data_IF_852528975632
#
_entry.id   IF_852528975632
#
_cell.length_a   1.000
_cell.length_b   1.000
_cell.length_c   1.000
_cell.angle_alpha   90.00
_cell.angle_beta   90.00
_cell.angle_gamma   90.00
#
_symmetry.space_group_name_H-M   'P 1'
#
loop_
_entity.id
_entity.type
_entity.pdbx_description
1 polymer ?
#
# COMPACT_ATOMS: atom_id res chain seq x y z
N UNK A 1 19.61 -4.96 -4.66
CA UNK A 1 19.94 -6.26 -4.74
C UNK A 1 21.14 -6.55 -3.84
N UNK A 2 20.55 -6.25 -2.38
CA UNK A 2 21.68 -6.83 -1.22
C UNK A 2 20.64 -7.77 -0.07
N UNK A 3 20.50 -9.12 -0.44
CA UNK A 3 20.65 -10.00 1.06
C UNK A 3 21.63 -9.61 2.05
N UNK A 4 21.86 -10.12 2.78
CA UNK A 4 23.09 -10.35 3.77
C UNK A 4 22.67 -10.03 4.92
N UNK A 5 22.52 -10.41 5.83
CA UNK A 5 22.96 -10.28 7.25
C UNK A 5 23.00 -11.78 8.33
N UNK A 6 24.05 -12.49 7.88
CA UNK A 6 24.27 -13.31 8.80
C UNK A 6 25.88 -13.25 9.70
N UNK A 7 26.29 -13.16 10.43
CA UNK A 7 27.10 -14.01 11.29
C UNK A 7 28.78 -13.60 10.56
N UNK A 8 29.19 -13.04 11.73
CA UNK A 8 30.47 -13.14 12.41
C UNK A 8 31.29 -12.77 13.78
N UNK A 9 31.19 -13.45 14.78
CA UNK A 9 31.58 -13.81 15.71
C UNK A 9 33.10 -14.08 15.83
N UNK A 10 34.49 -13.34 16.38
CA UNK A 10 34.86 -13.91 17.72
C UNK A 10 36.22 -12.78 18.19
N UNK A 11 36.54 -12.84 19.55
CA UNK A 11 37.67 -12.86 19.67
C UNK A 11 38.02 -11.37 20.53
N UNK A 12 38.60 -10.81 21.58
CA UNK A 12 39.20 -11.74 22.93
C UNK A 12 39.21 -11.01 23.68
N UNK A 13 39.26 -11.44 25.22
CA UNK A 13 40.29 -11.02 26.30
C UNK A 13 40.09 -11.54 27.46
N UNK A 14 41.11 -12.56 28.15
CA UNK A 14 41.32 -13.14 29.33
C UNK A 14 40.86 -11.94 30.31
N UNK A 15 40.52 -13.20 31.77
CA UNK A 15 41.56 -12.51 33.15
C UNK A 15 40.29 -13.93 34.01
N UNK A 16 40.71 -15.37 34.03
CA UNK A 16 42.04 -15.68 35.46
C UNK A 16 41.03 -15.46 36.86
N UNK A 17 40.73 -16.15 37.35
CA UNK A 17 41.46 -16.59 38.45
C UNK A 17 41.11 -17.99 39.51
N UNK A 18 41.95 -18.56 39.63
CA UNK A 18 42.15 -19.33 41.12
C UNK A 18 41.49 -20.64 41.17
N UNK A 19 40.93 -22.00 41.12
CA UNK A 19 41.93 -22.80 41.98
C UNK A 19 41.24 -22.99 43.21
N UNK A 20 40.85 -24.36 43.49
CA UNK A 20 40.67 -25.38 44.56
C UNK A 20 40.17 -26.37 44.89
N UNK A 21 41.09 -27.90 44.65
CA UNK A 21 40.17 -28.66 44.95
C UNK A 21 40.92 -29.98 45.65
N UNK A 22 40.33 -31.19 46.40
CA UNK A 22 39.62 -31.82 46.20
C UNK A 22 38.68 -32.53 47.92
N UNK A 23 38.09 -33.20 48.27
CA UNK A 23 38.65 -34.41 47.65
C UNK A 23 37.62 -35.73 46.93
N UNK A 24 38.34 -36.63 46.70
CA UNK A 24 37.92 -38.38 45.96
C UNK A 24 37.00 -39.14 46.52
N UNK A 25 36.22 -39.88 45.98
CA UNK A 25 35.74 -41.10 46.46
C UNK A 25 35.66 -41.84 45.16
N UNK A 26 36.12 -42.82 44.82
CA UNK A 26 35.78 -44.16 45.10
C UNK A 26 34.73 -44.63 43.43
N UNK A 27 35.19 -45.56 42.61
CA UNK A 27 34.67 -46.91 41.96
C UNK A 27 33.96 -47.02 40.64
N UNK A 28 34.35 -48.04 40.22
CA UNK A 28 34.99 -47.73 38.37
C UNK A 28 34.45 -48.20 37.57
N UNK A 29 34.43 -47.82 36.29
CA UNK A 29 33.88 -48.02 34.94
C UNK A 29 34.35 -49.11 34.47
N UNK A 30 33.24 -50.22 33.90
CA UNK A 30 33.49 -51.41 32.49
C UNK A 30 33.09 -50.68 31.50
N UNK A 31 34.60 -50.77 30.49
CA UNK A 31 34.48 -50.58 29.53
C UNK A 31 33.78 -51.63 28.47
N UNK A 32 32.36 -51.09 27.80
CA UNK A 32 32.01 -52.28 26.82
C UNK A 32 31.53 -51.07 25.59
N UNK A 33 32.22 -51.88 24.51
CA UNK A 33 32.32 -50.90 23.11
C UNK A 33 30.69 -51.89 22.92
N UNK A 34 29.49 -51.71 22.69
CA UNK A 34 28.22 -51.96 22.34
C UNK A 34 28.29 -51.20 20.66
N UNK A 35 29.06 -51.51 19.37
CA UNK A 35 28.38 -51.40 18.37
C UNK A 35 26.82 -51.02 18.08
N UNK A 36 26.56 -49.66 18.35
CA UNK A 36 24.98 -49.48 17.76
C UNK A 36 24.97 -49.17 16.29
N UNK A 37 24.72 -50.65 15.33
CA UNK A 37 24.02 -50.72 14.29
C UNK A 37 22.64 -50.78 14.20
N UNK A 38 22.60 -49.26 13.59
CA UNK A 38 21.08 -49.07 13.64
C UNK A 38 21.44 -48.05 12.41
N UNK A 39 21.58 -48.43 11.30
CA UNK A 39 21.54 -47.98 9.63
C UNK A 39 20.03 -48.22 9.15
N UNK A 40 19.08 -47.87 9.95
CA UNK A 40 17.68 -48.25 9.76
C UNK A 40 16.77 -46.60 9.80
N UNK A 41 17.11 -46.32 8.43
CA UNK A 41 16.46 -44.59 8.68
C UNK A 41 15.17 -45.05 7.91
N UNK A 42 14.61 -45.86 9.29
CA UNK A 42 12.96 -46.09 8.55
C UNK A 42 12.20 -44.82 7.98
N UNK A 43 12.09 -44.65 7.17
CA UNK A 43 11.01 -43.43 6.20
C UNK A 43 10.02 -44.05 6.08
N UNK A 44 9.65 -43.60 7.37
CA UNK A 44 7.77 -43.83 7.61
C UNK A 44 7.14 -43.61 6.01
N UNK A 45 6.17 -44.72 5.44
CA UNK A 45 5.75 -44.46 4.31
C UNK A 45 4.64 -43.17 4.32
N UNK A 46 5.06 -42.33 3.13
CA UNK A 46 4.17 -41.50 2.86
C UNK A 46 2.47 -41.45 3.39
N UNK A 47 1.88 -42.94 3.24
CA UNK A 47 0.59 -42.86 3.56
C UNK A 47 0.56 -42.67 4.97
N UNK A 48 1.36 -42.52 6.28
CA UNK A 48 1.31 -42.86 7.27
C UNK A 48 1.77 -41.15 8.39
N UNK A 49 2.29 -40.67 7.32
CA UNK A 49 2.66 -39.43 7.62
C UNK A 49 1.22 -38.72 7.37
N UNK A 50 1.02 -38.28 9.09
CA UNK A 50 -0.42 -37.67 9.39
C UNK A 50 -0.11 -35.87 8.90
N UNK A 51 -1.36 -35.83 7.68
CA UNK A 51 -1.78 -34.79 7.18
C UNK A 51 -1.43 -33.61 8.27
N UNK A 52 -0.17 -32.90 8.67
CA UNK A 52 -0.30 -31.22 9.04
C UNK A 52 -0.79 -30.59 8.40
N UNK A 53 -2.29 -29.95 9.06
CA UNK A 53 -2.53 -28.88 8.77
C UNK A 53 -1.62 -28.06 8.07
N UNK A 54 -1.60 -27.40 6.83
CA UNK A 54 -0.55 -26.50 6.30
C UNK A 54 -0.65 -24.91 7.33
N UNK A 55 0.28 -25.13 8.48
CA UNK A 55 1.01 -23.65 9.15
C UNK A 55 0.61 -22.71 8.16
N UNK A 56 -0.45 -21.65 8.98
CA UNK A 56 -0.75 -20.40 8.56
C UNK A 56 0.17 -19.59 8.72
N UNK A 57 0.53 -18.78 7.08
CA UNK A 57 1.98 -17.98 6.83
C UNK A 57 1.04 -16.78 6.67
N UNK A 58 1.84 -15.55 7.13
CA UNK A 58 0.99 -14.39 7.16
C UNK A 58 1.03 -13.90 5.36
N UNK A 59 1.31 -14.69 4.73
CA UNK A 59 0.69 -14.32 2.82
C UNK A 59 -0.54 -15.04 3.05
N UNK A 60 -1.07 -15.77 3.84
CA UNK A 60 -2.59 -16.68 3.33
C UNK A 60 -3.31 -16.22 5.05
N UNK A 61 -2.98 -15.80 6.05
CA UNK A 61 -3.91 -14.90 7.60
C UNK A 61 -3.96 -13.88 6.92
N UNK A 62 -5.18 -13.48 7.13
CA UNK A 62 -6.07 -12.23 6.96
C UNK A 62 -5.74 -11.52 8.00
N UNK A 63 -5.71 -9.81 7.92
CA UNK A 63 -5.13 -9.00 9.09
C UNK A 63 -6.58 -9.14 10.01
N UNK A 64 -7.46 -9.18 9.48
CA UNK A 64 -9.42 -8.93 10.17
C UNK A 64 -9.53 -10.35 10.61
N UNK A 65 -10.44 -10.09 11.45
CA UNK A 65 -10.70 -11.57 11.87
C UNK A 65 -12.31 -11.35 11.28
N UNK A 66 -12.80 -13.02 11.00
CA UNK A 66 -14.19 -13.23 10.76
C UNK A 66 -15.36 -12.27 11.26
N UNK A 67 -15.46 -12.09 12.87
CA UNK A 67 -16.56 -11.03 12.67
C UNK A 67 -16.31 -9.40 12.44
N UNK A 68 -15.21 -8.90 12.21
CA UNK A 68 -14.81 -7.29 12.03
C UNK A 68 -14.47 -7.39 10.51
N UNK A 69 -15.02 -8.05 9.33
CA UNK A 69 -14.80 -8.32 8.38
C UNK A 69 -15.65 -7.48 7.70
N UNK A 70 -15.94 -6.49 6.74
CA UNK A 70 -16.25 -5.96 5.42
C UNK A 70 -15.98 -6.32 4.19
N UNK A 71 -17.07 -6.51 3.92
CA UNK A 71 -17.01 -7.80 2.52
C UNK A 71 -16.43 -6.43 1.12
N UNK A 72 -17.16 -5.62 1.35
CA UNK A 72 -17.09 -4.19 0.62
C UNK A 72 -15.52 -4.19 0.09
N UNK A 73 -15.01 -3.71 1.16
CA UNK A 73 -13.15 -3.20 1.45
C UNK A 73 -12.13 -4.70 0.68
N UNK A 74 -12.69 -5.96 1.26
CA UNK A 74 -12.11 -7.10 0.66
C UNK A 74 -12.05 -7.62 -1.10
N UNK A 75 -13.22 -7.27 -1.49
CA UNK A 75 -13.61 -7.37 -3.17
C UNK A 75 -12.99 -6.36 -3.68
N UNK A 76 -12.58 -5.03 -2.93
CA UNK A 76 -11.76 -3.89 -3.71
C UNK A 76 -10.95 -4.42 -3.81
N UNK A 77 -10.07 -5.00 -2.70
CA UNK A 77 -8.67 -5.51 -3.24
C UNK A 77 -8.62 -6.85 -3.82
N UNK A 78 -9.58 -8.17 -4.27
CA UNK A 78 -9.64 -8.80 -5.11
C UNK A 78 -9.58 -8.48 -6.08
N UNK A 79 -10.27 -7.37 -6.63
CA UNK A 79 -10.83 -6.40 -7.68
C UNK A 79 -9.27 -6.52 -8.59
N UNK A 80 -8.50 -5.41 -7.48
CA UNK A 80 -7.08 -5.00 -8.01
C UNK A 80 -6.07 -6.54 -8.41
N UNK A 81 -6.56 -7.23 -7.90
CA UNK A 81 -5.43 -8.75 -7.68
C UNK A 81 -5.86 -8.95 -9.30
N UNK A 82 -7.28 -9.22 -9.89
CA UNK A 82 -7.46 -9.78 -10.96
C UNK A 82 -7.26 -8.55 -12.05
N UNK A 83 -7.24 -7.46 -11.78
CA UNK A 83 -7.23 -6.24 -13.11
C UNK A 83 -5.62 -5.79 -12.87
N UNK A 84 -4.94 -6.70 -12.01
CA UNK A 84 -3.49 -6.58 -11.86
C UNK A 84 -2.44 -6.74 -13.59
N UNK A 85 -3.41 -7.99 -14.42
CA UNK A 85 -2.73 -8.14 -15.59
C UNK A 85 -2.36 -6.73 -16.54
N UNK A 86 -3.72 -6.82 -16.46
CA UNK A 86 -4.37 -5.29 -17.01
C UNK A 86 -4.07 -3.94 -17.11
N UNK A 87 -3.74 -3.76 -15.87
CA UNK A 87 -3.38 -2.11 -15.29
C UNK A 87 -1.78 -1.68 -15.30
N UNK A 88 -0.99 -3.52 -15.38
CA UNK A 88 0.45 -3.58 -15.39
C UNK A 88 0.77 -3.39 -17.12
N UNK A 89 0.36 -4.14 -17.99
CA UNK A 89 0.36 -4.16 -19.12
C UNK A 89 -0.12 -2.75 -20.06
N UNK A 90 -0.95 -2.21 -19.24
CA UNK A 90 -1.40 -0.55 -19.60
C UNK A 90 -0.17 0.17 -19.29
N UNK A 91 0.52 0.45 -18.14
CA UNK A 91 1.35 1.17 -17.45
C UNK A 91 2.61 1.05 -18.55
N UNK A 92 3.00 -0.49 -18.94
CA UNK A 92 4.47 -1.10 -19.41
C UNK A 92 4.04 -0.66 -20.93
N UNK A 93 2.97 -0.84 -21.79
CA UNK A 93 2.66 -0.52 -23.15
C UNK A 93 2.72 0.91 -23.41
N UNK A 94 2.33 1.52 -22.45
CA UNK A 94 1.82 2.82 -22.55
C UNK A 94 3.13 3.92 -22.92
N UNK A 95 4.53 2.97 -22.12
CA UNK A 95 5.62 3.70 -22.57
C UNK A 95 6.65 3.15 -23.66
N UNK A 96 5.85 2.52 -24.42
CA UNK A 96 6.47 1.98 -25.71
C UNK A 96 6.35 2.52 -27.22
N UNK A 97 6.40 3.43 -27.85
CA UNK A 97 6.80 4.34 -28.77
C UNK A 97 5.29 4.01 -29.69
N UNK A 98 5.46 2.35 -30.16
CA UNK A 98 4.24 1.81 -31.12
C UNK A 98 3.11 0.82 -29.94
N UNK A 99 3.30 1.29 -29.18
CA UNK A 99 2.47 0.53 -27.64
C UNK A 99 1.92 -1.19 -28.21
N UNK A 100 3.40 -1.79 -29.05
CA UNK A 100 3.25 -3.41 -29.12
C UNK A 100 4.38 -4.24 -28.66
N UNK A 101 4.06 -4.97 -28.64
CA UNK A 101 4.75 -5.82 -27.61
C UNK A 101 4.99 -7.47 -28.08
N UNK A 102 6.05 -7.65 -28.47
CA UNK A 102 6.58 -9.20 -28.90
C UNK A 102 6.05 -10.39 -28.22
N UNK A 103 5.26 -11.56 -28.33
CA UNK A 103 4.90 -12.69 -27.36
C UNK A 103 5.38 -13.62 -26.54
N UNK A 104 6.98 -13.31 -27.64
CA UNK A 104 8.41 -14.24 -26.91
C UNK A 104 9.35 -13.39 -25.34
N UNK A 105 8.79 -11.91 -26.07
CA UNK A 105 9.01 -11.06 -25.20
C UNK A 105 8.16 -11.01 -23.56
N UNK A 106 7.20 -10.69 -24.05
CA UNK A 106 5.99 -10.64 -23.21
C UNK A 106 5.78 -12.01 -22.11
N UNK A 107 6.58 -13.09 -22.88
CA UNK A 107 6.87 -13.89 -21.57
C UNK A 107 7.69 -13.99 -20.30
N UNK A 108 8.60 -13.56 -20.92
CA UNK A 108 10.01 -12.76 -20.10
C UNK A 108 9.46 -11.99 -19.06
N UNK A 109 8.93 -10.75 -19.49
CA UNK A 109 7.90 -9.22 -18.78
C UNK A 109 6.88 -9.92 -17.73
N UNK A 110 6.97 -10.86 -17.16
CA UNK A 110 6.06 -11.25 -16.08
C UNK A 110 5.75 -10.72 -15.04
N UNK A 111 6.58 -10.00 -14.53
CA UNK A 111 6.53 -8.75 -13.34
C UNK A 111 6.37 -7.70 -13.82
N UNK A 112 6.46 -7.19 -14.96
CA UNK A 112 6.05 -5.92 -16.01
C UNK A 112 4.41 -5.90 -16.40
N UNK A 113 4.15 -7.18 -16.65
CA UNK A 113 2.67 -7.29 -17.40
C UNK A 113 2.19 -7.71 -15.73
N UNK A 114 2.45 -8.27 -15.17
CA UNK A 114 1.32 -7.97 -14.04
C UNK A 114 0.87 -9.87 -13.84
N UNK A 115 1.27 -10.99 -14.50
CA UNK A 115 0.90 -11.81 -14.79
C UNK A 115 1.57 -13.23 -13.31
N UNK A 116 0.86 -14.48 -13.61
CA UNK A 116 2.28 -15.37 -12.41
C UNK A 116 3.00 -15.97 -13.39
N UNK A 117 4.36 -15.82 -12.66
CA UNK A 117 5.67 -16.84 -13.24
C UNK A 117 5.08 -18.25 -13.93
N UNK A 118 5.14 -18.25 -15.39
CA UNK A 118 5.04 -19.71 -16.29
C UNK A 118 3.38 -19.88 -16.68
N UNK A 119 2.85 -18.65 -16.35
CA UNK A 119 1.59 -18.92 -17.37
C UNK A 119 1.50 -18.03 -18.61
N UNK A 120 1.10 -18.77 -19.70
CA UNK A 120 1.11 -18.06 -21.19
C UNK A 120 0.38 -16.26 -20.86
N UNK A 121 1.12 -15.86 -21.44
CA UNK A 121 0.37 -14.30 -21.80
C UNK A 121 -1.08 -14.14 -22.59
N UNK A 122 -1.28 -15.01 -23.61
CA UNK A 122 -1.95 -15.88 -24.77
C UNK A 122 -3.33 -15.58 -23.96
N UNK A 123 -3.35 -16.03 -22.63
CA UNK A 123 -4.46 -16.52 -22.02
C UNK A 123 -4.99 -15.40 -21.22
N UNK A 124 -4.32 -14.44 -20.89
CA UNK A 124 -4.40 -12.64 -19.78
C UNK A 124 -4.75 -12.25 -21.00
N UNK A 125 -4.29 -12.07 -22.21
CA UNK A 125 -4.80 -11.09 -23.32
C UNK A 125 -6.34 -11.35 -24.23
N UNK A 126 -6.54 -12.76 -24.00
CA UNK A 126 -8.05 -13.35 -24.37
C UNK A 126 -9.45 -12.80 -23.24
N UNK A 127 -8.57 -12.66 -22.12
CA UNK A 127 -9.85 -12.25 -21.04
C UNK A 127 -10.17 -10.99 -21.60
N UNK A 128 -9.79 -9.74 -22.19
CA UNK A 128 -9.50 -8.66 -22.64
C UNK A 128 -9.70 -8.02 -23.95
N UNK A 129 -10.59 -8.88 -24.69
CA UNK A 129 -10.71 -8.64 -26.02
C UNK A 129 -10.48 -7.35 -26.90
N UNK A 130 -11.16 -6.48 -25.74
CA UNK A 130 -12.09 -4.89 -26.50
C UNK A 130 -10.52 -4.10 -26.68
N UNK A 131 -9.73 -4.65 -25.28
CA UNK A 131 -8.32 -3.47 -24.84
C UNK A 131 -6.95 -3.85 -26.02
N UNK A 132 -6.98 -5.24 -25.92
CA UNK A 132 -5.86 -5.92 -26.49
C UNK A 132 -5.99 -6.50 -27.91
N UNK A 133 -5.58 -6.23 -28.74
CA UNK A 133 -5.58 -6.95 -30.07
C UNK A 133 -3.98 -7.83 -30.35
N UNK A 134 -4.32 -9.05 -30.65
CA UNK A 134 -3.17 -9.83 -31.50
C UNK A 134 -3.30 -10.14 -32.70
N UNK A 135 -1.84 -9.63 -33.38
CA UNK A 135 -1.89 -9.67 -35.13
C UNK A 135 -0.58 -10.35 -35.35
N UNK A 136 -0.21 -11.14 -36.33
CA UNK A 136 0.82 -11.96 -36.96
C UNK A 136 1.63 -10.73 -37.94
N UNK A 137 3.31 -10.23 -37.56
CA UNK A 137 3.76 -9.22 -37.90
C UNK A 137 4.27 -9.95 -39.27
N UNK A 138 4.95 -9.29 -40.19
CA UNK A 138 5.64 -9.80 -41.16
C UNK A 138 6.67 -10.75 -40.98
N UNK A 139 7.17 -10.68 -39.63
CA UNK A 139 8.60 -12.04 -39.46
C UNK A 139 8.17 -12.92 -39.13
N UNK A 140 6.95 -13.32 -39.49
CA UNK A 140 6.16 -14.69 -39.05
C UNK A 140 5.58 -14.83 -37.52
N UNK A 141 6.12 -14.05 -36.38
CA UNK A 141 5.61 -13.48 -35.34
C UNK A 141 4.83 -13.36 -34.68
N UNK A 142 4.17 -13.57 -33.60
CA UNK A 142 2.72 -13.04 -33.34
C UNK A 142 3.08 -11.66 -32.21
N UNK A 143 2.82 -10.59 -32.41
CA UNK A 143 2.57 -9.66 -31.77
C UNK A 143 1.13 -9.39 -31.23
N UNK A 144 1.15 -8.67 -29.80
CA UNK A 144 0.26 -7.62 -29.54
C UNK A 144 0.40 -5.99 -28.76
N UNK A 145 -0.55 -5.53 -28.99
CA UNK A 145 -1.07 -3.69 -28.35
C UNK A 145 -2.23 -3.81 -27.93
N UNK A 146 -2.07 -2.27 -28.30
CA UNK A 146 -3.25 -1.95 -27.95
C UNK A 146 -4.58 -1.90 -29.29
N UNK A 147 -5.83 -1.79 -29.24
CA UNK A 147 -7.20 -1.82 -29.76
C UNK A 147 -6.77 -0.16 -30.50
N UNK A 148 -7.90 0.36 -31.31
CA UNK A 148 -8.00 1.52 -32.00
C UNK A 148 -9.01 2.35 -30.69
N UNK A 149 -9.80 1.47 -30.08
CA UNK A 149 -10.50 1.96 -29.09
C UNK A 149 -10.14 2.09 -27.66
N UNK A 150 -8.66 1.70 -27.36
CA UNK A 150 -8.00 1.74 -26.40
C UNK A 150 -6.88 3.06 -26.58
N UNK A 151 -6.78 3.41 -27.64
CA UNK A 151 -5.98 4.41 -27.76
C UNK A 151 -7.28 5.59 -27.96
N UNK A 152 -7.94 5.90 -28.71
CA UNK A 152 -8.94 6.90 -27.71
C UNK A 152 -9.16 6.67 -25.98
N UNK A 153 -9.36 5.84 -25.65
CA UNK A 153 -9.33 5.86 -24.09
C UNK A 153 -8.57 6.69 -23.28
N UNK A 154 -7.15 6.13 -23.93
CA UNK A 154 -5.93 6.80 -23.29
C UNK A 154 -5.66 8.06 -23.68
N UNK A 155 -6.23 8.64 -24.53
CA UNK A 155 -5.99 10.04 -24.97
C UNK A 155 -7.26 11.13 -23.37
N UNK A 156 -8.79 10.37 -23.76
CA UNK A 156 -9.64 10.62 -22.55
C UNK A 156 -8.93 10.51 -21.20
N UNK A 157 -7.65 10.07 -21.23
CA UNK A 157 -7.24 9.69 -19.59
C UNK A 157 -6.08 11.02 -19.59
N UNK A 158 -5.58 11.26 -20.78
CA UNK A 158 -4.78 12.56 -20.53
C UNK A 158 -5.26 13.62 -20.39
N UNK A 159 -6.28 13.73 -21.25
CA UNK A 159 -7.01 15.36 -21.04
C UNK A 159 -7.48 15.32 -20.02
N UNK A 160 -7.89 14.43 -18.94
CA UNK A 160 -8.92 13.79 -17.44
C UNK A 160 -7.22 14.55 -16.73
N UNK A 161 -6.05 14.07 -16.82
CA UNK A 161 -4.73 14.56 -16.18
C UNK A 161 -4.55 15.49 -16.72
N UNK A 162 -4.54 16.27 -17.40
CA UNK A 162 -4.26 17.90 -17.85
C UNK A 162 -5.11 18.61 -17.44
N UNK A 163 -6.67 18.73 -17.37
CA UNK A 163 -7.56 19.16 -16.52
C UNK A 163 -7.57 19.31 -15.25
N UNK A 164 -6.67 18.14 -14.32
CA UNK A 164 -6.79 17.95 -13.13
C UNK A 164 -5.21 18.62 -12.57
N UNK A 165 -4.58 19.31 -13.48
CA UNK A 165 -2.92 19.36 -13.16
C UNK A 165 -3.13 20.20 -11.98
N UNK A 166 -3.41 21.68 -12.04
CA UNK A 166 -3.17 22.35 -10.39
C UNK A 166 -3.60 21.60 -9.34
N UNK A 167 -4.73 20.33 -9.21
CA UNK A 167 -5.16 19.76 -7.98
C UNK A 167 -3.85 19.04 -7.82
N UNK A 168 -3.60 18.43 -8.67
CA UNK A 168 -2.41 17.57 -8.21
C UNK A 168 -0.74 18.05 -7.89
N UNK A 169 -0.82 19.34 -8.08
CA UNK A 169 0.71 20.44 -7.92
C UNK A 169 0.28 20.57 -6.39
N UNK A 170 -1.18 21.02 -6.22
CA UNK A 170 -1.69 21.00 -4.67
C UNK A 170 -1.23 20.07 -3.54
N UNK A 171 -1.88 19.15 -4.17
CA UNK A 171 -1.85 17.84 -3.58
C UNK A 171 -0.46 17.13 -2.98
N UNK A 172 0.71 17.38 -4.01
CA UNK A 172 2.16 17.39 -4.16
C UNK A 172 2.58 18.54 -2.91
N UNK A 173 1.91 20.18 -3.31
CA UNK A 173 2.41 21.10 -2.02
C UNK A 173 1.97 20.36 -0.94
N UNK A 174 0.94 20.27 -0.47
CA UNK A 174 0.73 19.26 0.90
C UNK A 174 1.39 18.21 1.74
N UNK A 175 1.80 17.35 0.90
CA UNK A 175 2.41 16.35 1.18
C UNK A 175 4.18 16.72 1.07
N UNK A 176 4.54 18.05 0.54
CA UNK A 176 5.96 18.31 1.26
C UNK A 176 5.33 18.98 2.39
N UNK A 177 4.67 19.67 2.58
CA UNK A 177 4.07 20.42 3.82
C UNK A 177 3.99 19.55 5.27
N UNK A 178 3.29 18.54 4.86
CA UNK A 178 3.68 17.22 6.01
C UNK A 178 5.09 17.09 6.35
N UNK A 179 6.16 16.96 4.89
CA UNK A 179 6.90 16.37 5.72
C UNK A 179 7.79 16.72 6.27
N UNK A 180 8.67 16.36 8.02
CA UNK A 180 9.43 17.19 8.34
C UNK A 180 10.58 17.78 7.97
N UNK A 181 11.21 17.47 6.77
CA UNK A 181 12.25 18.54 6.17
C UNK A 181 11.55 18.86 5.40
N UNK A 182 10.42 19.52 5.30
CA UNK A 182 9.29 20.00 3.80
C UNK A 182 10.39 19.33 2.51
N UNK A 183 10.76 18.12 2.42
CA UNK A 183 11.55 17.46 1.53
C UNK A 183 11.31 16.33 1.43
N UNK A 184 11.19 15.96 0.30
CA UNK A 184 10.82 14.43 -1.00
C UNK A 184 11.67 14.24 -1.10
N UNK A 185 11.96 12.96 -1.55
CA UNK A 185 12.59 12.18 -2.55
C UNK A 185 11.82 12.37 -4.23
N UNK A 186 12.05 12.39 -5.40
CA UNK A 186 11.36 12.19 -6.39
C UNK A 186 11.34 11.08 -6.97
N UNK A 187 11.87 9.99 -6.65
CA UNK A 187 11.90 8.90 -6.32
C UNK A 187 10.92 7.79 -6.09
N UNK A 188 10.59 8.51 -4.66
CA UNK A 188 9.28 8.02 -3.59
C UNK A 188 8.10 8.79 -4.48
N UNK A 189 8.16 10.07 -5.23
CA UNK A 189 6.76 10.40 -5.40
C UNK A 189 6.55 9.77 -6.77
N UNK A 190 7.56 9.28 -7.30
CA UNK A 190 7.24 8.67 -8.55
C UNK A 190 6.90 7.14 -8.41
N UNK A 191 7.34 6.67 -7.38
CA UNK A 191 6.82 5.26 -6.69
C UNK A 191 5.44 5.04 -6.70
N UNK A 192 4.92 6.09 -5.63
CA UNK A 192 3.15 6.20 -5.30
C UNK A 192 2.81 7.33 -6.78
N UNK A 193 2.94 8.01 -7.35
CA UNK A 193 2.46 8.63 -8.22
C UNK A 193 0.78 8.21 -8.75
N UNK A 194 1.03 7.11 -9.41
CA UNK A 194 -0.66 6.01 -9.41
C UNK A 194 -1.67 6.85 -7.63
N UNK A 195 -1.75 6.54 -7.13
CA UNK A 195 -2.00 6.89 -5.26
C UNK A 195 -2.58 8.15 -5.94
N UNK A 196 -1.97 9.36 -6.38
CA UNK A 196 -2.20 10.38 -6.08
C UNK A 196 -2.78 11.23 -7.61
N UNK A 197 -3.00 10.50 -8.65
CA UNK A 197 -3.31 10.79 -9.70
C UNK A 197 -1.84 11.49 -10.26
N UNK A 198 -0.47 11.14 -9.72
CA UNK A 198 0.42 12.07 -10.36
C UNK A 198 0.88 11.85 -11.93
N UNK A 199 1.20 12.57 -12.82
CA UNK A 199 1.20 12.33 -14.15
C UNK A 199 2.69 12.11 -14.04
N UNK A 200 2.92 10.73 -15.16
CA UNK A 200 4.73 10.34 -15.05
C UNK A 200 5.54 11.74 -15.98
N UNK A 201 5.05 12.72 -16.64
CA UNK A 201 6.38 14.22 -16.79
C UNK A 201 6.00 14.83 -15.54
N UNK A 202 5.61 14.54 -14.33
CA UNK A 202 5.63 15.34 -13.53
C UNK A 202 7.34 16.06 -12.99
N UNK A 203 7.98 15.73 -13.11
CA UNK A 203 9.46 15.62 -13.20
C UNK A 203 9.80 16.90 -13.83
N UNK A 204 8.85 17.26 -15.06
CA UNK A 204 9.34 18.13 -16.08
C UNK A 204 8.79 19.29 -15.72
N UNK A 205 7.05 18.68 -15.46
CA UNK A 205 5.91 19.97 -14.43
C UNK A 205 6.35 20.55 -13.53
N UNK A 206 7.06 20.12 -13.05
CA UNK A 206 7.86 21.00 -11.56
C UNK A 206 8.41 22.13 -12.18
N UNK A 207 9.23 21.91 -13.23
CA UNK A 207 9.78 23.08 -13.26
C UNK A 207 8.69 24.92 -14.00
N UNK A 208 7.81 24.17 -14.08
CA UNK A 208 6.75 25.36 -14.64
C UNK A 208 6.59 26.02 -13.25
N UNK A 209 6.44 25.25 -12.20
CA UNK A 209 5.94 25.64 -10.87
C UNK A 209 7.69 26.34 -10.16
N UNK A 210 8.50 27.11 -10.08
CA UNK A 210 9.03 27.47 -9.38
C UNK A 210 9.07 28.53 -7.99
N UNK A 211 8.11 29.05 -8.36
CA UNK A 211 7.55 29.50 -7.01
C UNK A 211 6.84 28.60 -5.71
N UNK A 212 6.54 27.31 -6.16
CA UNK A 212 6.11 26.17 -5.19
C UNK A 212 7.28 25.34 -4.69
N UNK A 213 8.20 24.70 -6.30
CA UNK A 213 9.24 23.51 -5.93
C UNK A 213 10.55 24.25 -5.96
N UNK A 214 11.50 23.62 -5.70
CA UNK A 214 13.25 23.59 -5.63
C UNK A 214 13.17 21.79 -5.92
N UNK A 215 14.11 21.56 -7.03
CA UNK A 215 14.70 20.50 -7.42
C UNK A 215 16.15 20.68 -6.66
N UNK A 216 16.70 20.08 -5.71
CA UNK A 216 17.86 19.97 -4.92
C UNK A 216 18.33 18.76 -5.47
N UNK A 217 19.98 19.01 -6.11
CA UNK A 217 20.40 17.34 -5.84
C UNK A 217 21.13 17.21 -4.61
N UNK A 218 20.96 16.54 -4.17
CA UNK A 218 21.92 15.79 -2.73
C UNK A 218 23.46 14.84 -3.11
N UNK A 219 24.21 14.98 -2.19
CA UNK A 219 25.57 14.81 -2.00
C UNK A 219 25.43 13.45 -2.91
N UNK A 220 24.42 12.75 -2.34
CA UNK A 220 24.21 10.72 -2.80
C UNK A 220 23.48 10.87 -4.28
N UNK A 221 23.90 11.83 -4.86
CA UNK A 221 23.06 12.06 -6.42
C UNK A 221 21.77 12.13 -6.16
N UNK A 222 21.08 12.08 -5.30
CA UNK A 222 19.55 11.70 -4.99
C UNK A 222 18.57 13.45 -5.70
N UNK A 223 17.79 12.98 -6.35
CA UNK A 223 17.46 14.32 -6.80
C UNK A 223 15.90 14.44 -5.60
N UNK A 224 16.00 15.47 -5.17
CA UNK A 224 14.94 15.55 -4.13
C UNK A 224 14.07 16.86 -4.08
N UNK A 225 12.73 17.20 -3.79
CA UNK A 225 12.38 17.98 -4.25
C UNK A 225 11.22 18.52 -2.92
N UNK A 226 11.86 19.97 -2.62
CA UNK A 226 11.63 21.03 -1.88
C UNK A 226 10.56 21.87 -2.06
N UNK A 227 9.95 22.20 -0.69
CA UNK A 227 9.07 22.97 -0.82
C UNK A 227 9.68 24.33 -0.38
N UNK A 228 9.70 25.45 -1.47
CA UNK A 228 9.58 26.51 -1.84
C UNK A 228 8.81 27.69 -0.67
N UNK A 229 8.09 27.93 -0.94
CA UNK A 229 6.64 28.75 -0.40
C UNK A 229 5.59 27.43 0.46
N UNK A 230 5.80 28.27 1.72
CA UNK A 230 4.53 27.66 2.97
C UNK A 230 3.39 28.44 2.47
N UNK A 231 2.46 28.15 2.05
CA UNK A 231 0.67 28.35 1.82
C UNK A 231 -0.08 28.01 3.35
N UNK A 232 -0.35 28.87 3.97
CA UNK A 232 -1.14 28.59 5.10
C UNK A 232 -2.77 27.98 4.81
N UNK A 233 -2.97 28.92 3.75
CA UNK A 233 -4.44 28.16 3.13
C UNK A 233 -4.61 26.96 2.92
N UNK A 234 -3.24 26.49 2.12
CA UNK A 234 -3.41 24.64 2.45
C UNK A 234 -2.99 23.72 3.32
N UNK A 235 -2.29 24.29 4.53
CA UNK A 235 -2.19 23.67 5.72
C UNK A 235 -3.58 23.83 7.14
N UNK A 236 -4.56 23.28 6.18
CA UNK A 236 -5.79 23.01 6.60
C UNK A 236 -6.06 21.73 6.12
N UNK A 237 -6.14 20.53 7.01
CA UNK A 237 -6.47 19.43 6.81
C UNK A 237 -7.84 18.95 6.40
N UNK A 238 -8.24 17.32 5.74
CA UNK A 238 -9.12 17.28 6.01
C UNK A 238 -10.35 16.81 7.20
N UNK A 239 -9.22 16.48 8.38
CA UNK A 239 -10.27 16.21 9.67
C UNK A 239 -10.79 18.18 9.55
N UNK A 240 -9.64 18.60 9.92
CA UNK A 240 -10.02 20.77 10.09
C UNK A 240 -11.13 20.95 9.78
N UNK A 241 -11.45 20.55 8.11
CA UNK A 241 -12.14 21.10 7.13
C UNK A 241 -13.38 20.23 7.49
N UNK A 242 -13.43 19.22 8.00
CA UNK A 242 -14.75 17.94 8.22
C UNK A 242 -15.15 18.30 9.87
N UNK A 243 -14.45 19.04 10.94
CA UNK A 243 -14.72 19.98 12.01
C UNK A 243 -15.60 20.75 11.73
N UNK A 244 -15.62 21.91 11.00
CA UNK A 244 -16.35 22.90 10.85
C UNK A 244 -17.42 22.39 10.44
N UNK A 245 -17.90 21.78 9.23
CA UNK A 245 -19.16 20.40 9.29
C UNK A 245 -19.81 19.53 9.80
N UNK A 246 -19.12 18.76 10.45
CA UNK A 246 -19.54 17.97 11.92
C UNK A 246 -18.60 17.70 12.85
N UNK A 247 -18.80 18.78 13.87
CA UNK A 247 -17.97 18.58 15.24
C UNK A 247 -18.03 16.99 15.95
N UNK A 248 -19.29 16.61 15.73
CA UNK A 248 -19.50 14.90 16.44
C UNK A 248 -19.19 13.87 15.96
N UNK A 249 -19.32 14.11 14.48
CA UNK A 249 -18.40 12.81 13.35
C UNK A 249 -17.26 12.80 13.73
N UNK A 250 -16.17 14.13 14.02
CA UNK A 250 -14.81 14.33 14.22
C UNK A 250 -14.20 14.08 15.87
N UNK A 251 -15.28 14.35 16.70
CA UNK A 251 -14.62 14.23 17.93
C UNK A 251 -14.76 12.28 18.03
N UNK A 252 -15.50 11.66 17.35
CA UNK A 252 -15.81 10.14 17.36
C UNK A 252 -14.77 9.38 16.43
N UNK A 253 -13.91 9.71 15.53
CA UNK A 253 -13.24 9.78 14.53
C UNK A 253 -12.50 9.10 15.15
N UNK A 254 -11.50 9.50 16.23
CA UNK A 254 -10.43 8.74 16.81
C UNK A 254 -10.71 8.46 18.02
N UNK A 255 -10.14 7.58 18.91
CA UNK A 255 -9.84 6.85 19.88
C UNK A 255 -8.87 6.74 20.40
N UNK A 256 -8.74 7.54 21.81
CA UNK A 256 -6.98 7.30 22.44
C UNK A 256 -7.82 6.80 24.09
N UNK A 257 -7.68 5.34 23.81
CA UNK A 257 -8.47 4.95 25.34
C UNK A 257 -7.48 5.25 26.60
N UNK A 258 -7.68 5.80 27.74
CA UNK A 258 -6.81 5.94 28.91
C UNK A 258 -6.29 4.78 29.15
N UNK A 259 -4.65 4.43 29.41
CA UNK A 259 -4.38 3.19 29.49
C UNK A 259 -4.33 2.48 31.05
N UNK A 260 -5.00 1.90 31.59
CA UNK A 260 -5.74 2.06 33.12
C UNK A 260 -7.26 2.28 33.21
N UNK A 261 -8.09 2.64 31.77
CA UNK A 261 -9.52 2.84 32.69
C UNK A 261 -10.30 1.97 33.15
N UNK A 262 -9.51 0.95 33.24
CA UNK A 262 -10.86 -0.11 33.51
C UNK A 262 -10.36 -0.18 35.41
N UNK A 263 -9.37 0.26 35.37
CA UNK A 263 -8.73 0.07 37.08
C UNK A 263 -9.40 0.47 37.67
N UNK A 264 -9.62 1.79 36.86
CA UNK A 264 -10.44 2.77 37.80
C UNK A 264 -11.97 3.07 38.15
N UNK A 265 -12.50 1.62 37.96
CA UNK A 265 -14.21 1.68 38.12
C UNK A 265 -14.82 2.97 37.78
N UNK A 266 -14.42 3.42 36.86
CA UNK A 266 -15.44 4.90 36.00
C UNK A 266 -17.03 4.12 35.59
N UNK A 267 -17.75 4.96 35.60
CA UNK A 267 -19.14 4.68 34.74
C UNK A 267 -18.96 5.51 33.26
N UNK A 268 -19.36 4.55 32.50
CA UNK A 268 -19.45 4.69 30.87
C UNK A 268 -19.44 6.19 30.28
N UNK A 269 -20.40 6.84 30.92
CA UNK A 269 -20.01 8.46 30.79
C UNK A 269 -18.58 8.82 31.06
N UNK A 270 -17.82 8.84 31.57
CA UNK A 270 -16.57 9.21 32.79
C UNK A 270 -15.45 8.66 31.76
N UNK A 271 -15.88 7.18 31.44
CA UNK A 271 -14.71 6.95 30.95
C UNK A 271 -14.82 7.47 28.64
N UNK A 272 -16.21 7.48 28.68
CA UNK A 272 -16.55 8.45 27.41
C UNK A 272 -15.75 9.67 27.37
N UNK A 273 -15.85 10.94 28.63
CA UNK A 273 -15.78 12.12 28.94
C UNK A 273 -13.55 12.45 28.89
N UNK A 274 -13.36 10.58 29.57
CA UNK A 274 -12.05 11.02 29.55
C UNK A 274 -11.30 10.40 28.55
N UNK A 275 -11.90 9.60 27.79
CA UNK A 275 -11.21 9.08 26.27
C UNK A 275 -11.65 10.28 25.37
N UNK A 276 -12.26 11.30 25.23
CA UNK A 276 -12.59 12.71 24.67
C UNK A 276 -11.78 13.42 25.22
N UNK A 277 -11.56 13.67 26.37
CA UNK A 277 -10.20 14.59 26.71
C UNK A 277 -8.62 13.95 26.55
N UNK A 278 -8.29 12.71 26.21
CA UNK A 278 -7.52 12.22 25.93
C UNK A 278 -7.29 12.35 24.40
N UNK A 279 -8.34 12.29 23.78
CA UNK A 279 -8.01 12.20 22.09
C UNK A 279 -8.11 13.80 21.71
N UNK A 280 -8.51 14.95 22.34
CA UNK A 280 -8.78 16.13 21.76
C UNK A 280 -7.03 17.25 22.71
N UNK A 281 -6.64 17.96 22.04
CA UNK A 281 -7.11 18.44 20.68
C UNK A 281 -6.39 17.40 20.03
N UNK A 282 -6.87 17.49 18.59
CA UNK A 282 -6.45 16.83 17.58
C UNK A 282 -4.99 17.61 16.90
N UNK A 283 -3.97 17.04 16.71
CA UNK A 283 -2.79 17.39 16.18
C UNK A 283 -3.22 18.02 14.87
N UNK A 284 -2.62 19.21 14.53
CA UNK A 284 -2.70 19.42 12.99
C UNK A 284 -1.20 18.60 12.39
N UNK A 285 -1.75 17.75 11.15
CA UNK A 285 -0.47 16.99 10.25
C UNK A 285 0.63 18.13 9.40
N UNK A 286 -0.05 19.36 9.81
CA UNK A 286 1.21 20.66 9.12
C UNK A 286 1.63 21.16 9.97
N UNK A 287 1.83 21.04 11.46
CA UNK A 287 2.31 21.28 12.66
C UNK A 287 3.89 20.58 12.38
N UNK A 288 5.12 21.09 13.65
CA UNK A 288 6.07 20.77 13.41
C UNK A 288 6.17 19.22 14.31
N UNK A 289 5.76 17.80 14.03
CA UNK A 289 5.95 16.83 14.49
C UNK A 289 7.07 16.23 14.79
N UNK A 290 8.40 17.10 13.79
CA UNK A 290 9.18 15.86 14.05
C UNK A 290 9.96 15.96 15.58
N UNK A 291 10.06 16.95 16.40
CA UNK A 291 10.66 16.99 18.07
C UNK A 291 9.75 16.13 18.64
N UNK A 292 8.54 15.49 18.13
CA UNK A 292 7.80 14.66 19.10
C UNK A 292 8.12 13.02 19.87
N UNK A 293 8.31 13.44 20.99
CA UNK A 293 9.10 11.64 21.52
C UNK A 293 8.44 10.39 21.03
N UNK A 294 9.01 9.94 20.16
CA UNK A 294 8.33 8.46 19.55
C UNK A 294 6.93 7.70 20.52
N UNK A 295 7.15 7.70 21.75
CA UNK A 295 6.36 7.09 23.25
C UNK A 295 5.46 7.63 23.44
N UNK A 296 5.48 8.96 23.04
CA UNK A 296 4.03 9.94 23.55
C UNK A 296 3.10 9.84 22.61
N UNK A 297 1.73 10.17 23.43
CA UNK A 297 0.66 9.79 22.77
C UNK A 297 0.09 10.99 21.97
N UNK A 298 0.92 12.04 22.55
CA UNK A 298 0.94 13.22 20.90
C UNK A 298 1.68 12.91 19.78
N UNK A 299 2.59 11.64 19.76
CA UNK A 299 3.36 11.41 18.72
C UNK A 299 2.20 10.41 18.05
N UNK A 300 1.74 9.76 18.40
CA UNK A 300 0.69 8.97 18.06
C UNK A 300 -0.49 9.41 17.72
N UNK A 301 -1.49 10.36 18.09
CA UNK A 301 -1.61 11.42 17.28
C UNK A 301 -1.33 12.09 16.30
N UNK A 302 -0.46 12.79 16.28
CA UNK A 302 0.26 13.41 15.00
C UNK A 302 0.54 12.07 14.11
N UNK A 303 1.07 11.35 14.23
CA UNK A 303 1.01 10.31 12.84
C UNK A 303 -0.54 9.37 13.03
N UNK A 304 -1.30 9.37 13.09
CA UNK A 304 -3.02 8.92 12.71
C UNK A 304 -2.84 10.20 12.09
N UNK A 305 -3.27 11.69 12.56
CA UNK A 305 -3.54 12.68 11.70
C UNK A 305 -3.01 12.76 10.22
N UNK A 306 -1.51 12.80 10.32
CA UNK A 306 -0.91 12.31 8.85
C UNK A 306 -1.16 11.51 7.82
N UNK A 307 -1.17 10.32 8.87
CA UNK A 307 -1.95 9.36 7.80
C UNK A 307 -3.13 9.27 7.23
N UNK A 308 -4.21 10.27 8.45
CA UNK A 308 -5.24 10.61 7.55
C UNK A 308 -5.34 11.50 6.42
N UNK A 309 -5.09 12.65 6.42
CA UNK A 309 -4.38 13.41 5.44
C UNK A 309 -4.09 12.44 3.97
N UNK A 310 -2.70 12.02 4.34
CA UNK A 310 -2.12 11.19 3.19
C UNK A 310 -3.41 10.48 2.71
N UNK A 311 -4.14 9.70 3.30
CA UNK A 311 -5.09 8.51 2.79
C UNK A 311 -6.32 9.43 2.17
N UNK A 312 -6.46 10.72 3.12
CA UNK A 312 -7.88 11.83 2.22
C UNK A 312 -7.02 13.28 1.05
N UNK A 313 -5.76 12.47 0.81
CA UNK A 313 -5.24 13.20 -0.52
C UNK A 313 -5.34 11.99 -1.77
N UNK A 314 -5.15 10.40 -1.20
CA UNK A 314 -5.60 9.56 -2.39
C UNK A 314 -6.69 9.54 -3.06
N UNK A 315 -6.65 9.17 -4.06
CA UNK A 315 -7.71 9.02 -5.26
C UNK A 315 -8.75 7.66 -4.75
N UNK A 316 -8.62 7.15 -4.30
CA UNK A 316 -9.54 5.94 -4.13
C UNK A 316 -9.62 6.27 -2.42
N UNK A 317 -8.71 6.97 -1.53
CA UNK A 317 -8.93 7.35 -0.37
C UNK A 317 -8.71 6.03 0.66
N UNK A 318 -7.53 5.38 -0.17
CA UNK A 318 -6.65 4.07 0.15
C UNK A 318 -5.16 4.24 0.01
N UNK A 319 -4.49 2.92 0.39
CA UNK A 319 -2.96 2.87 0.13
C UNK A 319 -2.83 1.23 0.64
N UNK A 320 -1.97 0.76 -0.26
CA UNK A 320 -0.89 -0.49 0.38
C UNK A 320 0.10 0.19 1.54
N UNK A 321 0.18 -0.80 2.36
CA UNK A 321 1.63 -0.44 3.65
C UNK A 321 2.51 -0.28 2.62
N UNK A 322 2.87 -0.89 1.76
CA UNK A 322 4.49 -0.56 1.01
C UNK A 322 4.53 0.92 0.49
N UNK A 323 3.53 1.55 0.22
CA UNK A 323 3.66 2.83 -0.29
C UNK A 323 3.49 3.38 0.93
N UNK A 324 3.01 3.52 2.19
CA UNK A 324 3.19 4.09 3.27
C UNK A 324 4.12 4.34 3.84
N UNK A 325 4.58 2.64 3.99
CA UNK A 325 6.40 2.51 4.57
C UNK A 325 7.43 3.19 3.78
N UNK A 326 7.24 3.84 2.47
CA UNK A 326 8.02 4.46 1.48
C UNK A 326 8.30 5.68 2.16
N UNK A 327 7.70 6.42 2.53
CA UNK A 327 7.30 7.79 3.31
C UNK A 327 7.64 7.55 4.98
N UNK A 328 8.21 6.25 5.59
CA UNK A 328 9.02 6.72 6.81
C UNK A 328 9.61 7.65 7.45
N UNK A 329 10.16 7.79 6.48
CA UNK A 329 11.39 9.10 6.90
C UNK A 329 10.87 10.53 6.64
N UNK A 330 9.95 10.97 6.06
CA UNK A 330 9.28 12.22 5.86
C UNK A 330 8.11 12.03 6.78
N UNK A 331 7.29 11.56 7.00
CA UNK A 331 6.41 11.25 7.84
C UNK A 331 6.71 10.78 9.04
N UNK A 332 7.71 10.35 9.82
CA UNK A 332 8.68 10.28 10.92
C UNK A 332 7.38 8.29 11.67
N UNK A 333 7.03 7.90 10.27
CA UNK A 333 6.80 6.73 10.70
C UNK A 333 7.72 5.34 11.86
N UNK A 334 7.45 5.10 12.18
CA UNK A 334 7.93 3.71 13.17
C UNK A 334 7.18 2.33 12.54
N UNK A 335 8.03 1.38 13.04
CA UNK A 335 7.99 0.28 12.92
C UNK A 335 6.19 -0.36 14.12
N UNK A 336 6.19 0.57 15.20
CA UNK A 336 4.75 0.55 15.24
C UNK A 336 3.28 1.03 14.72
N UNK A 337 3.82 1.85 13.39
CA UNK A 337 2.76 2.32 12.36
C UNK A 337 1.26 1.50 12.30
N UNK A 338 1.95 -0.11 12.21
CA UNK A 338 0.86 -1.18 12.30
C UNK A 338 -0.54 -1.58 13.04
N UNK A 339 0.34 -1.18 14.33
CA UNK A 339 -0.25 -1.53 15.73
C UNK A 339 -1.02 -0.08 15.87
N UNK A 340 -0.79 1.11 15.77
CA UNK A 340 -1.02 2.21 15.44
C UNK A 340 -2.48 2.65 14.71
N UNK A 341 -2.36 1.96 14.16
CA UNK A 341 -3.40 1.98 13.00
C UNK A 341 -4.80 0.96 12.92
N UNK A 342 -4.18 -0.15 13.75
CA UNK A 342 -5.38 -1.44 13.97
C UNK A 342 -6.28 -0.88 15.90
N UNK A 343 -5.57 0.01 16.64
CA UNK A 343 -6.29 0.43 17.49
C UNK A 343 -7.19 1.81 17.28
N UNK A 344 -7.31 2.12 15.61
CA UNK A 344 -7.97 2.71 15.25
C UNK A 344 -8.92 2.35 13.91
N UNK A 345 -10.07 0.80 14.60
CA UNK A 345 -10.80 0.46 13.82
C UNK A 345 -11.96 1.37 13.34
N UNK A 346 -12.27 2.82 13.88
CA UNK A 346 -13.51 3.25 13.66
C UNK A 346 -12.99 3.83 12.01
N UNK A 347 -12.19 5.00 12.14
CA UNK A 347 -11.33 5.52 10.65
C UNK A 347 -10.57 4.52 9.98
N UNK A 348 -10.28 3.72 10.06
CA UNK A 348 -9.20 3.26 9.31
C UNK A 348 -9.93 1.46 9.34
N UNK A 349 -9.81 0.84 8.27
CA UNK A 349 -10.16 -0.38 8.17
C UNK A 349 -8.95 -0.46 7.11
N UNK A 350 -8.44 -1.77 7.70
CA UNK A 350 -6.86 -2.82 6.66
C UNK A 350 -7.74 -4.41 6.31
N UNK A 351 -7.90 -4.35 5.13
CA UNK A 351 -8.12 -5.20 4.07
C UNK A 351 -6.67 -6.26 3.63
N UNK A 352 -7.25 -7.21 3.70
CA UNK A 352 -5.88 -8.34 3.13
C UNK A 352 -5.30 -9.11 3.86
N UNK A 353 -4.02 -9.18 3.50
CA UNK A 353 -2.95 -10.14 4.09
C UNK A 353 -2.07 -9.82 4.98
N UNK A 354 -2.01 -10.55 6.33
CA UNK A 354 -0.59 -9.40 7.33
C UNK A 354 0.34 -9.50 6.70
N UNK A 355 1.00 -9.91 5.48
CA UNK A 355 1.97 -9.43 4.33
C UNK A 355 1.67 -8.23 3.68
N UNK A 356 0.49 -8.42 2.43
CA UNK A 356 0.00 -7.29 1.99
C UNK A 356 -1.42 -7.17 1.99
N UNK A 357 -1.44 -6.04 3.16
CA UNK A 357 -2.71 -5.03 3.24
C UNK A 357 -2.56 -3.86 2.98
N UNK A 358 -3.93 -3.46 2.98
CA UNK A 358 -4.45 -2.09 2.14
C UNK A 358 -5.01 -1.27 3.19
N UNK A 359 -4.97 -0.02 3.29
CA UNK A 359 -5.52 0.97 4.52
C UNK A 359 -6.49 1.53 3.95
N UNK A 360 -7.86 1.89 4.50
CA UNK A 360 -8.82 2.14 3.63
C UNK A 360 -9.47 3.66 4.83
N UNK A 361 -9.58 4.28 4.32
CA UNK A 361 -10.49 5.84 5.66
C UNK A 361 -11.62 5.08 5.37
N UNK A 362 -12.59 4.74 6.43
CA UNK A 362 -13.93 4.42 6.06
C UNK A 362 -14.71 5.49 6.22
N UNK A 363 -14.19 7.12 6.48
CA UNK A 363 -15.04 8.09 6.60
C UNK A 363 -15.11 8.37 5.09
N UNK A 364 -14.49 8.03 3.90
CA UNK A 364 -14.79 8.13 2.59
C UNK A 364 -15.40 7.35 2.11
N UNK A 365 -16.09 6.45 2.14
CA UNK A 365 -17.09 5.37 1.51
C UNK A 365 -18.35 5.20 2.54
N UNK A 366 -19.15 5.22 1.36
CA UNK A 366 -20.49 4.60 1.77
C UNK A 366 -20.96 3.26 2.46
N UNK A 367 -21.93 2.66 3.21
CA UNK A 367 -22.05 2.10 3.48
C UNK A 367 -22.11 0.78 2.54
N UNK A 368 -22.19 0.58 1.75
CA UNK A 368 -22.15 -0.39 0.30
C UNK A 368 -20.86 -0.14 -0.08
N UNK A 369 -19.93 0.56 0.17
CA UNK A 369 -18.57 0.53 -0.13
C UNK A 369 -17.79 0.85 -1.45
N UNK A 370 -18.93 2.20 -2.07
CA UNK A 370 -18.98 2.82 -2.51
C UNK A 370 -18.23 4.49 -2.10
N UNK A 371 -16.95 4.76 -3.09
CA UNK A 371 -16.34 5.68 -2.95
C UNK A 371 -17.41 7.14 -2.81
N UNK A 372 -17.90 8.07 -1.62
CA UNK A 372 -18.34 8.80 -1.75
C UNK A 372 -17.91 10.01 -2.73
N UNK A 373 -16.68 10.82 -2.43
CA UNK A 373 -16.46 12.36 -3.23
C UNK A 373 -15.07 11.12 -4.38
N UNK A 374 -15.47 10.74 -5.92
CA UNK A 374 -14.99 10.71 -6.93
C UNK A 374 -14.45 11.67 -7.80
N UNK A 375 -12.83 11.44 -7.89
CA UNK A 375 -12.04 11.81 -8.62
C UNK A 375 -12.28 11.75 -9.94
N UNK A 376 -12.30 12.67 -11.15
CA UNK A 376 -12.80 12.02 -12.26
C UNK A 376 -11.86 11.06 -12.81
N UNK A 377 -10.80 10.81 -12.39
CA UNK A 377 -9.93 9.70 -12.69
C UNK A 377 -10.17 8.53 -12.24
N UNK A 378 -11.07 8.19 -10.77
CA UNK A 378 -11.32 7.27 -10.50
C UNK A 378 -13.04 6.78 -11.30
N UNK A 379 -13.64 7.57 -11.80
CA UNK A 379 -14.71 7.05 -12.09
C UNK A 379 -14.12 7.28 -14.04
N UNK A 380 -13.14 7.25 -14.40
CA UNK A 380 -12.62 6.90 -15.81
C UNK A 380 -11.81 5.66 -15.31
N UNK A 381 -11.48 5.45 -14.38
CA UNK A 381 -10.43 4.42 -14.09
C UNK A 381 -12.12 3.14 -13.83
N UNK A 382 -12.74 3.11 -13.22
CA UNK A 382 -14.22 2.22 -13.27
C UNK A 382 -14.51 2.14 -14.82
N UNK A 383 -15.15 3.22 -15.52
CA UNK A 383 -15.18 2.76 -16.70
C UNK A 383 -14.11 2.00 -17.74
N UNK A 384 -13.01 2.10 -17.40
CA UNK A 384 -12.02 1.49 -17.87
C UNK A 384 -12.27 -0.27 -17.15
N UNK A 385 -12.46 -0.20 -16.38
CA UNK A 385 -12.40 -1.60 -15.73
C UNK A 385 -13.72 -2.43 -16.41
N UNK A 386 -14.93 -1.58 -16.63
CA UNK A 386 -15.86 -2.52 -17.05
C UNK A 386 -15.62 -2.80 -18.44
N UNK A 387 -14.96 -1.69 -19.38
CA UNK A 387 -14.88 -2.30 -20.74
C UNK A 387 -13.27 -3.18 -20.80
N UNK A 388 -12.64 -3.44 -19.70
CA UNK A 388 -11.72 -4.85 -19.29
C UNK A 388 -12.58 -5.67 -19.30
N UNK A 389 -13.89 -6.20 -18.84
CA UNK A 389 -14.47 -7.24 -18.30
C UNK A 389 -15.10 -7.60 -19.25
N UNK A 390 -15.65 -6.39 -20.50
CA UNK A 390 -16.67 -6.83 -21.28
C UNK A 390 -15.99 -7.61 -22.52
N UNK A 391 -16.54 -8.32 -22.99
CA UNK A 391 -16.10 -9.23 -24.22
C UNK A 391 -16.11 -9.06 -25.99
N UNK A 392 -17.69 -8.28 -25.47
CA UNK A 392 -17.83 -7.99 -26.76
C UNK A 392 -18.55 -6.46 -26.96
N UNK A 393 -18.67 -5.36 -27.51
CA UNK A 393 -19.09 -4.31 -27.53
C UNK A 393 -20.70 -4.63 -27.96
N UNK A 394 -21.27 -4.47 -26.63
CA UNK A 394 -22.82 -4.48 -26.93
C UNK A 394 -23.41 -3.34 -28.02
N UNK A 395 -23.72 -3.91 -28.98
CA UNK A 395 -23.78 -2.37 -30.03
C UNK A 395 -25.09 -1.78 -29.88
N UNK A 396 -25.26 -0.72 -28.88
CA UNK A 396 -26.43 0.27 -28.93
C UNK A 396 -27.01 0.81 -30.01
N UNK A 397 -27.24 -0.03 -30.74
CA UNK A 397 -28.28 0.20 -31.76
C UNK A 397 -29.51 -0.80 -31.89
N UNK A 398 -30.48 -0.92 -30.95
CA UNK A 398 -31.47 -1.72 -30.75
C UNK A 398 -33.02 -1.18 -30.03
N UNK A 399 -32.90 -0.39 -29.05
CA UNK A 399 -34.01 0.12 -28.44
C UNK A 399 -34.22 1.22 -28.18
N UNK A 400 -35.06 1.83 -29.70
CA UNK A 400 -35.77 2.70 -30.38
C UNK A 400 -36.10 2.79 -31.58
N UNK A 401 -37.37 1.53 -31.16
CA UNK A 401 -38.76 1.30 -31.98
C UNK A 401 -39.04 -0.19 -31.92
N UNK A 402 -39.87 -0.31 -30.52
CA UNK A 402 -40.81 -1.19 -30.04
C UNK A 402 -42.00 -1.17 -29.31
N UNK A 403 -42.51 0.34 -29.62
CA UNK A 403 -43.92 0.34 -28.59
C UNK A 403 -44.49 1.86 -28.66
N UNK A 404 -45.26 1.08 -30.07
CA UNK A 404 -46.44 2.10 -30.85
C UNK A 404 -47.15 1.49 -31.41
N UNK A 405 -48.27 0.57 -31.38
CA UNK A 405 -48.75 -0.38 -32.32
C UNK A 405 -49.85 -1.05 -31.75
#
# INVERSE_FOLDING_TARGET
MAWWWRRLILSSKLSQYKTLLPPISSNPKPLISFFSTSFLRTKTPKKHKKRRKPKESPRTKLVQSEPNRLSHFELLVQRDSFFRFFTKSKDFLSKQPDHVLRFDDAGKLHRELGFPRGRKVIRSIQRHPLIFETYRHTDGKMWFGFTDFMEDLLEEEKSIMESMETERVTTVRKLLMMSAKKRIPLSKIYHCRALFGIPEDFRDRVSKYPNYFKIVVEDDGKRVLELVNWDPLLAVSALERDFMIDEDRVKKAFKFPVKHGKDLDLDEGDVRKLNLLNTLPLVSPYSDGSGLNIWTLEAEKYRVGVLHEYLSMTLEKRASIHHIVEFKEEFSLTKHTYQMLLKQPRTFYLAGTEMNWVVFLRDAYDENGVLMNKDPQVVFNEKLFEYAEMQDMESDSGIRNKRRG
#
